data_IF_832405990376
#
_entry.id   IF_832405990376
#
_cell.length_a   1.000
_cell.length_b   1.000
_cell.length_c   1.000
_cell.angle_alpha   90.00
_cell.angle_beta   90.00
_cell.angle_gamma   90.00
#
_symmetry.space_group_name_H-M   'P 1'
#
loop_
_entity.id
_entity.type
_entity.pdbx_description
1 polymer ?
#
# COMPACT_ATOMS: atom_id res chain seq x y z
N UNK A 1 -6.67 -5.91 58.56
CA UNK A 1 -8.04 -5.51 57.64
C UNK A 1 -8.63 -6.10 56.41
N UNK A 2 -9.99 -6.32 56.70
CA UNK A 2 -10.46 -7.25 55.02
C UNK A 2 -10.87 -6.00 54.26
N UNK A 3 -9.85 -5.87 53.09
CA UNK A 3 -10.20 -5.03 52.10
C UNK A 3 -11.66 -5.04 51.38
N UNK A 4 -12.57 -4.65 51.88
CA UNK A 4 -13.92 -5.17 51.08
C UNK A 4 -13.91 -4.16 49.62
N UNK A 5 -14.09 -5.75 48.94
CA UNK A 5 -13.94 -4.38 47.19
C UNK A 5 -15.67 -5.32 46.85
N UNK A 6 -16.24 -4.31 46.48
CA UNK A 6 -17.65 -4.55 46.09
C UNK A 6 -17.82 -4.44 44.94
N UNK A 7 -18.94 -4.70 44.39
CA UNK A 7 -18.96 -4.46 42.56
C UNK A 7 -20.28 -3.61 42.72
N UNK A 8 -20.31 -2.71 42.06
CA UNK A 8 -21.16 -1.12 41.94
C UNK A 8 -22.02 -1.02 40.59
N UNK A 9 -22.89 -1.22 39.67
CA UNK A 9 -23.55 -1.24 38.84
C UNK A 9 -23.80 0.81 38.48
N UNK A 10 -22.94 0.79 37.85
CA UNK A 10 -23.44 2.33 37.64
C UNK A 10 -23.66 3.16 36.34
N UNK A 11 -24.85 4.21 36.38
CA UNK A 11 -25.37 4.81 35.10
C UNK A 11 -24.49 5.37 34.11
N UNK A 12 -24.64 5.20 32.49
CA UNK A 12 -23.40 5.69 32.29
C UNK A 12 -22.69 7.03 31.74
N UNK A 13 -23.81 7.64 32.37
CA UNK A 13 -22.68 9.59 32.90
C UNK A 13 -22.25 9.52 34.11
N UNK A 14 -22.23 8.54 34.83
CA UNK A 14 -21.67 8.86 36.21
C UNK A 14 -20.22 8.69 36.27
N UNK A 15 -19.41 9.46 35.88
CA UNK A 15 -17.59 9.51 36.25
C UNK A 15 -17.73 8.82 37.69
N UNK A 16 -16.81 7.71 37.69
CA UNK A 16 -16.23 6.89 38.94
C UNK A 16 -15.13 7.95 39.62
N UNK A 17 -15.02 8.70 39.17
CA UNK A 17 -14.24 10.24 40.12
C UNK A 17 -14.80 10.56 41.43
N UNK A 18 -16.08 10.91 41.12
CA UNK A 18 -16.44 11.47 42.29
C UNK A 18 -16.25 10.74 43.32
N UNK A 19 -16.05 10.89 44.55
CA UNK A 19 -15.98 10.11 45.81
C UNK A 19 -17.34 9.88 46.66
N UNK A 20 -17.74 9.20 45.99
CA UNK A 20 -19.14 8.78 46.25
C UNK A 20 -18.96 7.84 47.52
N UNK A 21 -19.58 7.89 48.58
CA UNK A 21 -19.56 6.93 49.45
C UNK A 21 -18.05 6.47 50.32
N UNK A 22 -17.01 7.28 50.30
CA UNK A 22 -15.61 6.64 50.21
C UNK A 22 -15.62 5.30 49.57
N UNK A 23 -15.25 5.08 48.51
CA UNK A 23 -14.56 4.02 48.19
C UNK A 23 -14.06 4.81 46.27
N UNK A 24 -13.23 4.35 46.53
CA UNK A 24 -12.69 4.38 45.46
C UNK A 24 -12.98 3.31 44.09
N UNK A 25 -13.15 3.88 43.26
CA UNK A 25 -13.91 3.37 41.89
C UNK A 25 -12.85 3.22 40.77
N UNK A 26 -12.83 1.73 39.84
CA UNK A 26 -12.13 1.56 38.96
C UNK A 26 -13.02 0.52 37.94
N UNK A 27 -13.78 1.65 36.41
CA UNK A 27 -14.65 0.73 35.94
C UNK A 27 -13.67 -1.15 35.77
N UNK A 28 -14.68 -1.70 35.37
CA UNK A 28 -14.25 -3.47 35.33
C UNK A 28 -15.05 -3.66 34.13
N UNK A 29 -16.11 -3.12 33.82
CA UNK A 29 -16.59 -3.69 32.70
C UNK A 29 -17.89 -3.00 31.99
N UNK A 30 -18.29 -3.01 31.19
CA UNK A 30 -19.84 -2.11 30.25
C UNK A 30 -20.69 -3.06 30.12
N UNK A 31 -21.89 -3.09 30.39
CA UNK A 31 -22.50 -3.91 29.79
C UNK A 31 -23.92 -3.21 29.12
N UNK A 32 -24.22 -4.21 27.80
CA UNK A 32 -25.14 -3.91 26.74
C UNK A 32 -26.59 -4.33 26.97
N UNK A 33 -27.80 -3.45 26.05
CA UNK A 33 -28.38 -4.05 25.98
C UNK A 33 -29.00 -4.55 24.70
N UNK A 34 -29.16 -5.77 24.36
CA UNK A 34 -29.84 -6.68 23.34
C UNK A 34 -31.13 -5.99 23.01
N UNK A 35 -31.51 -6.29 21.29
CA UNK A 35 -32.92 -5.79 20.87
C UNK A 35 -33.71 -7.06 21.76
N UNK A 36 -32.85 -8.12 21.95
CA UNK A 36 -34.33 -9.04 22.46
C UNK A 36 -34.29 -9.20 24.10
N UNK A 37 -33.80 -8.03 24.41
CA UNK A 37 -34.08 -7.46 25.85
C UNK A 37 -32.93 -8.37 27.28
N UNK A 38 -32.15 -8.97 26.10
CA UNK A 38 -31.39 -9.78 27.07
C UNK A 38 -29.95 -8.20 27.37
N UNK A 39 -29.23 -8.90 28.50
CA UNK A 39 -28.13 -7.76 28.81
C UNK A 39 -26.79 -8.90 28.93
N UNK A 40 -25.65 -7.92 28.05
CA UNK A 40 -24.31 -8.91 27.67
C UNK A 40 -23.33 -7.37 27.97
N UNK A 41 -22.23 -8.47 28.24
CA UNK A 41 -21.21 -7.66 28.58
C UNK A 41 -20.84 -7.05 26.88
N UNK A 42 -20.28 -5.85 27.23
CA UNK A 42 -19.92 -5.15 25.48
C UNK A 42 -18.29 -5.96 25.84
N UNK A 43 -18.18 -6.54 24.82
CA UNK A 43 -16.50 -7.01 24.48
C UNK A 43 -15.88 -5.50 24.00
N UNK A 44 -16.68 -4.95 23.44
CA UNK A 44 -15.59 -3.60 23.21
C UNK A 44 -15.09 -2.60 23.55
N UNK A 45 -15.58 -2.91 25.32
CA UNK A 45 -14.80 -2.12 26.35
C UNK A 45 -13.88 -2.63 26.62
N UNK A 46 -12.94 -1.71 26.89
CA UNK A 46 -11.51 -1.51 27.24
C UNK A 46 -10.94 -0.71 28.77
N UNK A 47 -11.79 -1.93 29.68
CA UNK A 47 -10.97 -1.21 31.39
C UNK A 47 -9.37 -0.68 31.39
N UNK A 48 -9.74 0.30 32.19
CA UNK A 48 -8.19 0.80 32.39
C UNK A 48 -7.45 -0.47 33.15
N UNK A 49 -6.46 -0.76 32.49
CA UNK A 49 -5.45 -2.08 32.48
C UNK A 49 -3.85 -1.59 32.87
N UNK A 50 -3.62 -2.49 33.58
CA UNK A 50 -2.02 -2.18 33.81
C UNK A 50 -1.24 -2.84 32.75
N UNK A 51 -1.44 -3.47 32.39
CA UNK A 51 -1.20 -5.12 31.06
C UNK A 51 -2.06 -5.26 30.10
N UNK A 52 -1.22 -5.25 28.49
CA UNK A 52 -2.05 -5.92 27.38
C UNK A 52 -2.87 -7.01 27.14
N UNK A 53 -2.23 -8.14 28.00
CA UNK A 53 -2.67 -9.17 28.19
C UNK A 53 -4.35 -9.46 29.25
N UNK A 54 -4.25 -8.00 29.64
CA UNK A 54 -5.85 -8.08 30.68
C UNK A 54 -6.93 -7.98 29.69
N UNK A 55 -6.38 -7.27 28.01
CA UNK A 55 -7.60 -6.73 27.23
C UNK A 55 -7.61 -7.94 25.82
N UNK A 56 -8.46 -8.89 25.60
CA UNK A 56 -8.29 -9.86 24.51
C UNK A 56 -9.01 -8.81 23.19
N UNK A 57 -9.63 -7.70 23.25
CA UNK A 57 -9.52 -6.35 22.36
C UNK A 57 -8.66 -6.51 21.91
N UNK A 58 -7.70 -5.69 22.38
CA UNK A 58 -6.39 -5.20 22.51
C UNK A 58 -5.22 -6.24 21.87
N UNK A 59 -5.25 -7.66 22.46
CA UNK A 59 -4.70 -8.41 21.26
C UNK A 59 -4.91 -8.49 20.35
N UNK A 60 -6.29 -8.67 19.81
CA UNK A 60 -6.82 -9.25 18.54
C UNK A 60 -6.58 -8.35 17.60
N UNK A 61 -7.12 -6.49 18.12
CA UNK A 61 -6.21 -5.44 17.06
C UNK A 61 -4.99 -5.71 16.81
N UNK A 62 -3.60 -6.18 17.99
CA UNK A 62 -2.70 -6.10 17.67
C UNK A 62 -2.38 -6.88 16.65
N UNK A 63 -2.57 -8.51 16.93
CA UNK A 63 -2.69 -8.97 16.02
C UNK A 63 -2.99 -8.70 14.52
N UNK A 64 -4.10 -7.96 14.63
CA UNK A 64 -4.57 -7.67 12.87
C UNK A 64 -3.32 -6.53 12.14
N UNK A 65 -3.34 -5.83 13.02
CA UNK A 65 -2.61 -5.28 12.49
C UNK A 65 -0.81 -5.41 12.52
N UNK A 66 -0.05 -6.50 12.75
CA UNK A 66 0.85 -7.39 12.87
C UNK A 66 0.82 -7.67 11.21
N UNK A 67 -0.41 -8.32 11.15
CA UNK A 67 -0.92 -9.00 9.97
C UNK A 67 -1.07 -8.45 8.29
N UNK A 68 -1.71 -7.40 9.13
CA UNK A 68 -1.66 -6.03 7.69
C UNK A 68 -0.46 -5.49 7.44
N UNK A 69 0.81 -5.42 8.31
CA UNK A 69 1.93 -4.71 7.98
C UNK A 69 2.72 -5.94 7.65
N UNK A 70 2.78 -6.87 7.71
CA UNK A 70 3.37 -8.26 6.96
C UNK A 70 3.05 -8.00 5.66
N UNK A 71 1.34 -8.29 5.48
CA UNK A 71 1.07 -8.66 4.10
C UNK A 71 1.71 -7.52 3.08
N UNK A 72 1.09 -6.16 3.64
CA UNK A 72 1.68 -4.58 3.21
C UNK A 72 3.43 -4.91 2.80
N UNK A 73 4.28 -5.32 3.70
CA UNK A 73 6.17 -5.78 3.62
C UNK A 73 5.98 -6.67 2.22
N UNK A 74 5.57 -7.43 2.40
CA UNK A 74 5.59 -8.47 1.26
C UNK A 74 5.34 -7.91 -0.20
N UNK A 75 4.13 -7.42 -0.30
CA UNK A 75 3.56 -6.66 -1.67
C UNK A 75 4.84 -5.76 -2.04
N UNK A 76 4.83 -4.95 -1.06
CA UNK A 76 6.29 -3.66 -1.72
C UNK A 76 7.59 -4.65 -1.83
N UNK A 77 8.02 -5.59 -0.95
CA UNK A 77 9.29 -6.53 -1.53
C UNK A 77 8.95 -7.18 -2.56
N UNK A 78 7.80 -7.74 -3.00
CA UNK A 78 7.72 -9.01 -4.07
C UNK A 78 7.74 -7.53 -5.84
N UNK A 79 7.37 -6.59 -5.38
CA UNK A 79 7.80 -5.38 -6.68
C UNK A 79 9.08 -4.59 -6.51
N UNK A 80 9.76 -4.82 -5.80
CA UNK A 80 11.06 -4.79 -5.57
C UNK A 80 11.88 -5.42 -6.10
N UNK A 81 11.64 -7.15 -6.49
CA UNK A 81 12.39 -8.51 -6.14
C UNK A 81 12.47 -8.58 -7.93
N UNK A 82 12.67 -7.81 -9.08
CA UNK A 82 13.18 -7.88 -10.27
C UNK A 82 14.94 -8.05 -10.09
N UNK A 83 15.59 -7.59 -9.33
CA UNK A 83 16.80 -7.34 -9.11
C UNK A 83 17.15 -8.48 -8.84
N UNK A 84 17.73 -10.21 -9.32
CA UNK A 84 18.65 -11.31 -8.63
C UNK A 84 19.52 -11.14 -7.96
N UNK A 85 20.11 -9.68 -7.86
CA UNK A 85 21.04 -9.52 -6.28
C UNK A 85 20.92 -9.61 -5.29
N UNK A 86 21.38 -10.50 -4.55
CA UNK A 86 21.19 -10.56 -3.11
C UNK A 86 21.21 -8.77 -2.23
N UNK A 87 21.38 -7.69 -2.72
CA UNK A 87 21.74 -6.56 -2.57
C UNK A 87 20.56 -5.40 -3.09
N UNK A 88 19.42 -5.38 -1.98
CA UNK A 88 18.70 -4.01 -2.68
C UNK A 88 19.23 -3.07 -3.15
N UNK A 89 19.60 -2.95 -4.21
CA UNK A 89 19.71 -1.37 -4.65
C UNK A 89 18.31 -0.60 -4.85
N UNK A 90 18.14 0.09 -3.72
CA UNK A 90 17.33 1.39 -3.92
C UNK A 90 17.61 2.36 -5.06
N UNK A 91 17.09 2.35 -5.64
CA UNK A 91 17.34 3.17 -6.79
C UNK A 91 16.63 4.80 -6.39
N UNK A 92 16.87 6.56 -6.77
CA UNK A 92 16.52 7.42 -6.52
C UNK A 92 15.06 7.48 -6.80
N UNK A 93 14.26 6.26 -7.25
CA UNK A 93 12.63 6.88 -8.12
C UNK A 93 11.65 5.93 -6.77
N UNK A 94 12.84 4.79 -5.74
CA UNK A 94 12.15 3.86 -5.21
C UNK A 94 12.63 4.73 -3.61
N UNK A 95 12.22 5.98 -3.25
CA UNK A 95 13.11 6.14 -1.93
C UNK A 95 11.75 6.42 -0.75
N UNK A 96 10.54 6.89 -1.56
CA UNK A 96 8.88 6.31 -1.03
C UNK A 96 8.90 5.28 -0.15
N UNK A 97 9.19 4.03 -1.38
CA UNK A 97 8.95 2.62 -1.47
C UNK A 97 10.03 1.95 0.17
N UNK A 98 10.97 2.59 -0.36
CA UNK A 98 12.34 2.44 1.09
C UNK A 98 11.89 2.65 2.14
N UNK A 99 10.84 4.42 2.87
CA UNK A 99 11.04 4.59 3.91
C UNK A 99 9.89 3.95 4.20
N UNK A 100 9.07 3.59 3.63
CA UNK A 100 7.56 2.34 3.91
C UNK A 100 7.75 1.67 4.01
N UNK A 101 8.71 0.38 3.65
CA UNK A 101 9.32 -0.59 4.04
C UNK A 101 10.39 -0.17 5.36
N UNK A 102 10.77 0.37 5.57
CA UNK A 102 11.44 0.56 7.20
C UNK A 102 10.54 1.01 8.22
N UNK A 103 9.39 1.70 7.75
CA UNK A 103 8.48 2.12 8.74
C UNK A 103 8.12 0.93 9.43
N UNK A 104 7.68 0.01 8.14
CA UNK A 104 6.67 -1.39 8.32
C UNK A 104 7.39 -1.97 9.27
N UNK A 105 8.74 -1.78 8.85
CA UNK A 105 9.95 -3.14 9.28
C UNK A 105 9.98 -2.74 10.85
N UNK A 106 10.55 -1.96 11.11
CA UNK A 106 10.85 -1.27 12.74
C UNK A 106 10.25 -1.03 13.18
N UNK A 107 8.40 -1.33 12.57
CA UNK A 107 7.47 -1.42 13.46
C UNK A 107 6.72 -2.58 13.48
N UNK A 108 7.04 -3.19 12.84
CA UNK A 108 6.38 -4.71 13.01
C UNK A 108 7.53 -5.34 14.17
N UNK A 109 8.67 -5.26 14.04
CA UNK A 109 9.89 -5.84 15.20
C UNK A 109 8.98 -5.49 16.51
N UNK A 110 8.69 -3.93 16.44
CA UNK A 110 8.69 -3.23 18.16
C UNK A 110 7.01 -4.24 18.34
N UNK A 111 6.12 -3.69 17.74
CA UNK A 111 5.08 -4.32 17.56
C UNK A 111 4.56 -5.69 18.33
N UNK A 112 5.70 -6.88 17.71
CA UNK A 112 5.64 -7.93 17.77
C UNK A 112 6.32 -8.50 19.13
N UNK A 113 7.33 -7.63 19.26
CA UNK A 113 7.63 -7.80 20.37
C UNK A 113 6.73 -7.36 22.01
N UNK A 114 6.22 -6.53 21.82
CA UNK A 114 4.74 -6.33 22.40
C UNK A 114 3.67 -7.52 22.60
N UNK A 115 3.22 -7.99 21.30
CA UNK A 115 2.66 -9.12 21.48
C UNK A 115 2.85 -10.80 22.51
N UNK A 116 4.54 -10.63 21.62
CA UNK A 116 5.06 -12.22 22.95
C UNK A 116 5.05 -11.85 24.36
N UNK A 117 5.17 -10.20 24.66
CA UNK A 117 5.37 -9.89 25.95
C UNK A 117 4.31 -9.13 26.66
N UNK A 118 3.08 -9.29 26.78
CA UNK A 118 2.06 -8.29 26.80
C UNK A 118 2.05 -8.55 28.29
N UNK A 119 2.52 -8.65 29.61
CA UNK A 119 2.44 -8.11 30.39
C UNK A 119 3.46 -7.12 30.53
N UNK A 120 2.87 -5.40 30.13
CA UNK A 120 3.62 -4.41 30.19
C UNK A 120 2.42 -3.50 29.82
N UNK A 121 2.77 -2.34 30.54
CA UNK A 121 1.81 -1.25 30.39
C UNK A 121 1.16 -0.79 29.23
N UNK A 122 -0.10 -0.89 28.67
CA UNK A 122 -0.51 -0.59 27.66
C UNK A 122 -0.47 1.33 26.86
N UNK A 123 0.34 1.90 27.69
CA UNK A 123 0.65 3.01 27.39
C UNK A 123 1.94 2.79 26.22
N UNK A 124 2.57 1.43 26.87
CA UNK A 124 3.52 1.00 25.61
C UNK A 124 3.17 1.19 24.28
N UNK A 125 2.07 -0.06 23.95
CA UNK A 125 1.62 -0.45 22.96
C UNK A 125 0.60 0.37 22.11
N UNK A 126 0.14 1.84 23.01
CA UNK A 126 -0.10 3.18 22.19
C UNK A 126 0.87 4.06 21.83
N UNK A 127 1.98 4.29 22.39
CA UNK A 127 3.63 4.91 22.15
C UNK A 127 4.13 4.16 20.66
N UNK A 128 4.05 2.82 20.65
CA UNK A 128 4.37 2.61 19.59
C UNK A 128 3.55 1.94 18.34
N UNK A 129 2.27 2.32 18.64
CA UNK A 129 0.99 2.52 17.43
C UNK A 129 1.29 3.99 16.84
N UNK A 130 1.22 4.97 17.73
CA UNK A 130 1.58 6.52 17.24
C UNK A 130 2.65 6.89 16.68
N UNK A 131 3.75 6.10 16.71
CA UNK A 131 4.96 6.11 16.10
C UNK A 131 5.00 5.63 14.76
N UNK A 132 4.37 4.30 14.83
CA UNK A 132 3.59 3.95 13.65
C UNK A 132 2.94 4.92 12.27
N UNK A 133 1.83 5.05 12.98
CA UNK A 133 0.83 6.02 12.50
C UNK A 133 1.91 7.46 12.03
N UNK A 134 2.31 8.20 12.67
CA UNK A 134 2.92 9.68 12.81
C UNK A 134 4.34 9.13 11.92
N UNK A 135 4.98 8.04 11.07
CA UNK A 135 5.72 7.64 10.26
C UNK A 135 4.64 7.32 8.95
N UNK A 136 3.58 6.97 8.79
CA UNK A 136 2.40 7.08 7.69
C UNK A 136 2.45 8.19 7.30
N UNK A 137 2.18 9.42 8.10
CA UNK A 137 1.55 10.42 7.68
C UNK A 137 2.50 11.09 6.88
N UNK A 138 3.55 10.73 6.58
CA UNK A 138 4.90 11.17 5.47
C UNK A 138 4.16 10.79 4.09
N UNK A 139 2.84 9.70 4.30
CA UNK A 139 2.87 9.52 2.71
C UNK A 139 1.46 9.82 2.30
N UNK A 140 1.34 10.64 3.00
CA UNK A 140 -1.15 10.85 3.41
C UNK A 140 -1.16 12.21 3.78
N UNK A 141 -1.76 12.64 2.84
CA UNK A 141 -2.05 13.95 3.28
C UNK A 141 -4.06 13.71 3.72
N UNK A 142 -4.18 12.87 3.89
CA UNK A 142 -6.02 12.59 4.79
C UNK A 142 -5.76 13.15 6.28
N UNK A 143 -4.59 13.01 7.00
CA UNK A 143 -4.61 13.32 8.50
C UNK A 143 -3.34 14.41 8.62
N UNK A 144 -3.50 15.78 9.66
CA UNK A 144 -2.26 15.91 10.13
C UNK A 144 -1.84 15.62 11.85
N UNK A 145 -0.60 16.22 11.98
CA UNK A 145 -0.36 15.68 12.87
C UNK A 145 -1.11 15.89 14.25
N UNK A 146 -1.31 16.91 13.91
CA UNK A 146 -2.86 17.25 15.13
C UNK A 146 -4.10 16.77 15.08
N UNK A 147 -4.36 15.94 14.76
CA UNK A 147 -5.42 14.92 14.57
C UNK A 147 -4.94 13.93 15.72
N UNK A 148 -3.74 13.05 15.98
CA UNK A 148 -3.30 12.07 16.22
C UNK A 148 -4.06 12.17 17.86
N UNK A 149 -4.57 10.97 18.35
CA UNK A 149 -5.62 11.11 19.51
C UNK A 149 -4.25 10.89 20.82
N UNK A 150 -5.02 11.79 22.19
CA UNK A 150 -4.52 11.34 23.22
C UNK A 150 -4.18 10.19 23.78
N UNK A 151 -3.22 9.81 24.75
CA UNK A 151 -3.70 8.61 25.39
C UNK A 151 -4.38 9.08 26.95
N UNK A 152 -5.44 8.03 26.89
CA UNK A 152 -6.34 8.74 28.26
C UNK A 152 -6.18 7.24 28.88
N UNK A 153 -5.76 7.15 30.24
CA UNK A 153 -5.74 5.66 30.68
C UNK A 153 -6.82 5.52 30.91
N UNK A 154 -7.87 6.09 31.37
CA UNK A 154 -9.01 5.59 32.39
C UNK A 154 -9.93 6.04 31.19
N UNK A 155 -9.89 5.99 30.04
CA UNK A 155 -10.65 5.75 28.56
C UNK A 155 -10.00 5.09 27.71
N UNK A 156 -9.48 3.89 27.94
CA UNK A 156 -8.70 3.02 27.04
C UNK A 156 -9.08 2.96 25.24
N UNK A 157 -10.57 2.43 25.69
CA UNK A 157 -11.47 2.40 24.36
C UNK A 157 -11.66 2.74 23.39
N UNK A 158 -11.86 4.75 24.01
CA UNK A 158 -11.98 6.01 23.01
C UNK A 158 -10.75 5.93 22.36
N UNK A 159 -9.28 6.06 23.13
CA UNK A 159 -7.81 6.43 22.80
C UNK A 159 -7.35 5.25 21.22
N UNK A 160 -7.80 4.19 21.95
CA UNK A 160 -7.31 2.83 20.87
C UNK A 160 -7.84 3.21 19.87
N UNK A 161 -8.83 3.06 20.04
CA UNK A 161 -10.35 3.18 18.69
C UNK A 161 -10.50 4.52 17.62
N UNK A 162 -9.93 5.66 18.33
CA UNK A 162 -9.15 7.00 17.41
C UNK A 162 -8.10 6.37 16.85
N UNK A 163 -7.27 5.82 17.22
CA UNK A 163 -5.89 5.55 16.89
C UNK A 163 -5.70 4.37 15.76
N UNK A 164 -6.60 3.45 16.07
CA UNK A 164 -6.67 2.30 15.28
C UNK A 164 -7.61 2.56 13.79
N UNK A 165 -8.52 3.35 13.94
CA UNK A 165 -9.21 4.34 12.32
C UNK A 165 -8.17 5.30 11.79
N UNK A 166 -7.18 5.81 12.43
CA UNK A 166 -6.38 6.75 11.96
C UNK A 166 -5.10 5.60 11.48
N UNK A 167 -4.95 4.45 11.87
CA UNK A 167 -3.55 3.64 11.24
C UNK A 167 -3.98 2.82 10.43
N UNK A 168 -5.53 2.49 10.14
CA UNK A 168 -5.80 1.69 9.43
C UNK A 168 -6.20 2.20 7.89
N UNK A 169 -6.76 3.35 8.13
CA UNK A 169 -7.51 4.49 7.06
C UNK A 169 -5.72 4.81 6.03
N UNK A 170 -4.55 4.84 6.62
CA UNK A 170 -3.13 4.86 6.39
C UNK A 170 -2.93 3.63 6.06
N UNK A 171 -2.46 2.82 6.45
CA UNK A 171 -2.23 1.51 5.95
C UNK A 171 -2.92 1.01 4.48
N UNK A 172 -4.36 1.22 4.39
CA UNK A 172 -5.26 0.89 3.32
C UNK A 172 -4.33 1.97 2.25
N UNK A 173 -4.73 3.15 2.33
CA UNK A 173 -4.38 4.10 1.40
C UNK A 173 -2.65 3.80 1.05
N UNK A 174 -2.06 3.85 1.68
CA UNK A 174 -0.34 3.62 1.55
C UNK A 174 -0.17 2.52 0.36
N UNK A 175 -1.04 1.93 -0.20
CA UNK A 175 -0.42 0.39 -1.42
C UNK A 175 -1.09 0.58 -2.47
N UNK A 176 -2.07 1.94 -2.62
CA UNK A 176 -2.29 2.04 -4.07
C UNK A 176 -1.81 2.52 -4.44
N UNK A 177 -0.75 1.59 -5.39
CA UNK A 177 0.43 1.45 -6.18
C UNK A 177 -0.52 2.47 -7.82
N UNK A 178 0.26 3.77 -7.69
CA UNK A 178 -0.18 4.76 -8.90
C UNK A 178 0.35 3.80 -9.80
N UNK A 179 1.20 2.49 -9.96
CA UNK A 179 1.46 2.41 -10.90
C UNK A 179 1.56 1.16 -10.71
N UNK A 180 2.00 0.16 -11.87
CA UNK A 180 2.32 -1.80 -11.79
C UNK A 180 2.62 -1.88 -13.02
N UNK A 181 3.73 -3.00 -13.03
CA UNK A 181 4.18 -3.57 -14.02
C UNK A 181 3.56 -4.72 -14.67
N UNK A 182 3.64 -4.67 -16.15
CA UNK A 182 2.72 -5.70 -17.04
C UNK A 182 4.03 -5.86 -17.30
N UNK A 183 4.12 -7.82 -17.06
CA UNK A 183 5.00 -8.39 -17.60
C UNK A 183 4.88 -8.70 -18.70
N UNK A 184 5.89 -8.50 -19.58
CA UNK A 184 5.62 -8.78 -21.38
C UNK A 184 6.67 -10.11 -21.26
N UNK A 185 5.96 -10.93 -22.29
CA UNK A 185 7.11 -11.98 -22.46
C UNK A 185 6.96 -12.15 -24.19
N UNK A 186 8.48 -12.61 -24.41
CA UNK A 186 8.63 -13.06 -25.67
C UNK A 186 8.07 -14.67 -26.09
N UNK A 187 7.32 -13.94 -27.05
CA UNK A 187 6.08 -15.15 -27.86
C UNK A 187 6.96 -16.16 -28.62
N UNK A 188 7.17 -15.09 -29.37
CA UNK A 188 7.84 -15.34 -30.81
C UNK A 188 9.20 -14.40 -31.33
N UNK A 189 10.37 -14.69 -32.01
CA UNK A 189 11.50 -13.39 -32.01
C UNK A 189 10.84 -12.05 -32.57
N UNK A 190 10.81 -10.97 -32.04
CA UNK A 190 10.68 -9.84 -31.70
C UNK A 190 9.24 -9.17 -31.79
N UNK A 191 8.56 -10.28 -30.81
CA UNK A 191 7.36 -10.07 -30.34
C UNK A 191 6.99 -10.40 -29.07
N UNK A 192 6.55 -8.92 -28.15
CA UNK A 192 6.24 -9.30 -27.04
C UNK A 192 5.27 -9.02 -26.37
N UNK A 193 4.60 -9.96 -25.83
CA UNK A 193 3.03 -9.60 -25.45
C UNK A 193 3.08 -9.54 -23.77
N UNK A 194 1.80 -8.97 -23.60
CA UNK A 194 1.70 -8.72 -22.07
C UNK A 194 -0.22 -8.94 -22.15
N UNK A 195 -0.47 -9.08 -20.94
CA UNK A 195 -1.95 -9.49 -20.82
C UNK A 195 -2.41 -8.29 -20.01
N UNK A 196 -3.48 -7.12 -20.45
CA UNK A 196 -4.29 -6.27 -19.62
C UNK A 196 -5.02 -6.71 -18.93
N UNK A 197 -5.22 -7.12 -17.80
CA UNK A 197 -6.43 -7.66 -17.04
C UNK A 197 -7.26 -6.74 -17.01
N UNK A 198 -8.77 -6.42 -17.00
CA UNK A 198 -9.47 -5.64 -16.67
C UNK A 198 -9.42 -4.77 -15.62
N UNK A 199 -9.80 -5.72 -14.80
CA UNK A 199 -10.07 -5.27 -13.26
C UNK A 199 -9.28 -4.56 -12.46
N UNK A 200 -7.53 -4.46 -13.20
CA UNK A 200 -6.74 -3.33 -12.85
C UNK A 200 -6.71 -2.13 -13.97
N UNK A 201 -7.42 -2.34 -15.36
CA UNK A 201 -6.81 -1.47 -16.29
C UNK A 201 -7.89 -1.14 -16.73
N UNK A 202 -8.58 0.85 -16.52
CA UNK A 202 -9.34 1.98 -17.02
C UNK A 202 -9.04 1.89 -18.25
N UNK A 203 -10.27 2.56 -18.16
CA UNK A 203 -10.15 3.87 -19.96
C UNK A 203 -9.39 5.09 -19.23
N UNK A 204 -8.90 5.21 -17.62
CA UNK A 204 -8.06 6.37 -16.92
C UNK A 204 -6.80 6.14 -16.91
N UNK A 205 -6.35 4.40 -16.99
CA UNK A 205 -4.96 4.38 -16.94
C UNK A 205 -4.72 4.46 -18.47
N UNK A 206 -2.97 4.92 -18.00
CA UNK A 206 -1.96 5.45 -18.52
C UNK A 206 -1.19 4.67 -18.91
N UNK A 207 -0.76 3.90 -20.30
CA UNK A 207 0.64 3.32 -20.19
C UNK A 207 1.59 3.37 -20.90
N UNK A 208 2.87 3.09 -20.41
CA UNK A 208 3.91 3.53 -20.63
C UNK A 208 5.23 2.52 -21.11
N UNK A 209 6.07 2.90 -21.68
CA UNK A 209 7.27 1.68 -22.21
C UNK A 209 8.56 1.98 -21.92
N UNK A 210 8.93 1.58 -20.53
CA UNK A 210 10.36 2.27 -20.40
C UNK A 210 11.33 1.24 -21.50
N UNK A 211 11.99 1.27 -21.92
CA UNK A 211 12.87 0.80 -22.41
C UNK A 211 14.75 0.93 -22.29
N UNK A 212 15.47 0.07 -22.33
CA UNK A 212 16.99 0.88 -22.14
C UNK A 212 17.73 -0.61 -22.64
N UNK A 213 19.10 0.07 -22.86
CA UNK A 213 20.37 -1.21 -23.46
C UNK A 213 21.15 -0.88 -23.22
N UNK A 214 21.88 -2.10 -22.77
CA UNK A 214 23.51 -1.78 -22.61
C UNK A 214 24.48 -1.48 -23.74
N UNK A 215 23.98 -1.44 -24.72
CA UNK A 215 24.74 -0.81 -26.02
C UNK A 215 24.56 0.10 -26.61
N UNK A 216 22.97 0.50 -26.77
CA UNK A 216 22.70 2.00 -26.95
C UNK A 216 22.76 2.98 -25.92
N UNK A 217 22.97 4.32 -26.75
CA UNK A 217 23.11 5.27 -26.06
C UNK A 217 21.44 5.87 -26.04
N UNK A 218 20.96 6.17 -24.78
CA UNK A 218 19.72 6.52 -24.48
C UNK A 218 19.35 7.83 -25.71
N UNK A 219 20.24 8.84 -26.07
CA UNK A 219 19.58 9.51 -27.13
C UNK A 219 19.39 8.89 -28.56
N UNK A 220 19.78 7.71 -28.71
CA UNK A 220 19.46 6.55 -30.09
C UNK A 220 18.23 6.65 -29.88
N UNK A 221 17.98 5.60 -28.66
CA UNK A 221 16.72 4.98 -28.39
C UNK A 221 15.61 5.96 -28.15
N UNK A 222 15.58 7.07 -28.27
CA UNK A 222 14.60 8.19 -28.33
C UNK A 222 14.27 8.52 -29.73
N UNK A 223 15.09 8.76 -30.76
CA UNK A 223 14.81 8.22 -31.59
C UNK A 223 14.15 7.73 -32.55
N UNK A 224 15.31 6.03 -32.08
CA UNK A 224 14.63 4.97 -33.04
C UNK A 224 13.03 4.56 -32.60
N UNK A 225 13.04 4.52 -30.86
CA UNK A 225 11.87 3.90 -30.55
C UNK A 225 10.46 4.13 -30.74
N UNK A 226 10.20 5.23 -31.32
CA UNK A 226 8.89 5.75 -31.87
C UNK A 226 9.00 5.26 -33.56
N UNK A 227 9.75 5.21 -33.95
CA UNK A 227 10.19 4.92 -35.63
C UNK A 227 9.98 3.61 -35.30
N UNK A 228 10.51 2.74 -34.81
CA UNK A 228 10.62 1.08 -35.50
C UNK A 228 9.67 0.45 -34.20
N UNK A 229 9.60 0.60 -33.07
CA UNK A 229 8.73 -0.05 -32.24
C UNK A 229 7.59 0.12 -33.10
N UNK A 230 6.92 -1.55 -32.26
CA UNK A 230 5.08 -1.12 -33.23
C UNK A 230 4.74 -1.67 -32.07
N UNK A 231 2.85 -1.15 -31.45
CA UNK A 231 2.68 -1.14 -30.36
C UNK A 231 1.05 -1.50 -30.91
N UNK A 232 0.37 -2.16 -30.27
CA UNK A 232 -1.01 -2.30 -30.34
C UNK A 232 -1.64 -3.47 -29.79
N UNK A 233 -2.68 -4.17 -30.65
CA UNK A 233 -3.08 -5.77 -30.21
C UNK A 233 -2.30 -6.35 -31.48
N UNK A 234 -2.18 -7.56 -30.85
CA UNK A 234 -1.07 -8.98 -31.69
C UNK A 234 -1.44 -9.14 -33.13
N UNK A 235 -3.01 -9.13 -32.76
CA UNK A 235 -3.49 -9.33 -34.47
C UNK A 235 -3.30 -7.51 -35.60
N UNK A 236 -3.08 -6.56 -35.00
CA UNK A 236 -3.19 -5.09 -35.71
C UNK A 236 -1.74 -5.10 -35.74
N UNK A 237 -0.70 -5.34 -34.71
CA UNK A 237 0.76 -5.54 -34.56
C UNK A 237 1.46 -5.82 -35.78
N UNK A 238 0.81 -7.59 -35.73
CA UNK A 238 1.55 -8.30 -37.09
C UNK A 238 0.72 -7.75 -38.36
N UNK A 239 -0.50 -7.38 -38.64
CA UNK A 239 -0.91 -7.02 -40.14
C UNK A 239 0.10 -4.92 -40.17
N UNK A 240 0.37 -4.55 -39.52
CA UNK A 240 1.08 -3.27 -39.04
C UNK A 240 2.19 -3.43 -39.72
N UNK A 241 2.85 -4.98 -39.58
CA UNK A 241 4.55 -5.03 -39.51
C UNK A 241 4.31 -5.77 -41.39
N UNK A 242 3.68 -6.25 -41.41
CA UNK A 242 3.49 -6.84 -43.05
C UNK A 242 3.06 -5.33 -43.52
N UNK A 243 2.38 -4.72 -43.30
CA UNK A 243 2.13 -3.94 -44.39
C UNK A 243 3.09 -2.45 -44.36
N UNK A 244 3.81 -2.87 -43.44
CA UNK A 244 4.73 -1.28 -43.11
C UNK A 244 4.09 -0.41 -42.45
N UNK A 245 2.90 -0.58 -42.13
CA UNK A 245 2.03 0.30 -41.80
C UNK A 245 2.47 1.42 -40.37
N UNK A 246 2.18 2.82 -39.88
CA UNK A 246 2.17 3.25 -38.60
C UNK A 246 1.18 2.26 -37.71
N UNK A 247 1.75 2.05 -36.51
CA UNK A 247 0.61 1.49 -35.42
C UNK A 247 0.06 2.49 -34.29
N UNK A 248 0.18 1.97 -33.40
CA UNK A 248 0.01 3.46 -31.83
C UNK A 248 1.14 3.59 -31.69
N UNK A 249 1.12 5.05 -31.87
CA UNK A 249 2.53 6.41 -32.11
C UNK A 249 2.69 6.00 -30.14
N UNK A 250 4.31 6.40 -29.87
CA UNK A 250 4.93 6.39 -28.90
C UNK A 250 5.40 7.44 -28.52
N UNK A 251 5.33 8.48 -27.70
CA UNK A 251 6.03 9.64 -27.64
C UNK A 251 7.13 9.58 -26.45
N UNK A 252 8.00 10.16 -26.68
CA UNK A 252 9.44 10.17 -25.55
C UNK A 252 9.11 11.43 -24.31
N UNK A 253 9.54 10.61 -22.95
CA UNK A 253 8.75 11.52 -22.63
C UNK A 253 9.85 12.78 -21.85
N UNK A 254 10.19 13.60 -22.05
CA UNK A 254 10.95 14.71 -21.38
C UNK A 254 10.73 14.99 -19.65
N UNK A 255 9.74 14.68 -18.89
CA UNK A 255 9.40 14.57 -18.19
C UNK A 255 9.00 12.87 -17.54
N UNK A 256 9.21 12.40 -16.86
CA UNK A 256 8.35 11.26 -16.30
C UNK A 256 7.30 11.38 -14.96
N UNK A 257 6.09 10.99 -15.66
CA UNK A 257 4.97 11.54 -14.24
C UNK A 257 5.85 10.88 -12.94
N UNK A 258 5.33 11.88 -11.83
CA UNK A 258 5.73 10.86 -10.19
C UNK A 258 5.75 10.23 -10.07
N UNK A 259 4.51 9.38 -10.68
CA UNK A 259 3.51 7.88 -10.26
C UNK A 259 4.98 6.82 -10.52
N UNK A 260 5.65 7.12 -11.82
CA UNK A 260 6.56 6.44 -12.01
C UNK A 260 8.26 6.61 -11.47
N UNK A 261 8.63 5.51 -10.86
CA UNK A 261 10.41 5.21 -10.75
C UNK A 261 11.28 5.81 -11.87
N UNK A 262 11.85 6.98 -12.01
CA UNK A 262 13.10 7.53 -13.18
C UNK A 262 14.21 6.61 -12.92
N UNK A 263 14.79 5.57 -13.46
CA UNK A 263 15.85 4.75 -13.42
C UNK A 263 16.97 5.31 -14.46
N UNK A 264 18.02 5.38 -14.18
CA UNK A 264 19.22 6.16 -14.90
C UNK A 264 19.38 4.89 -15.95
N UNK A 265 19.63 5.28 -17.53
CA UNK A 265 19.88 4.38 -18.43
C UNK A 265 18.40 3.96 -19.11
N UNK A 266 17.35 4.64 -18.91
CA UNK A 266 16.01 4.16 -18.98
C UNK A 266 15.25 5.18 -19.68
N UNK A 267 14.62 4.96 -20.80
CA UNK A 267 13.71 6.06 -21.63
C UNK A 267 12.48 5.68 -21.88
N UNK A 268 11.36 6.49 -21.70
CA UNK A 268 9.87 6.19 -21.32
C UNK A 268 9.64 6.80 -22.36
N UNK A 269 8.54 5.85 -22.55
CA UNK A 269 7.41 6.73 -23.53
C UNK A 269 6.59 6.44 -23.91
N UNK A 270 5.23 7.33 -23.59
CA UNK A 270 4.09 7.48 -23.48
C UNK A 270 3.39 6.21 -25.01
N UNK A 271 2.21 5.90 -24.83
CA UNK A 271 1.47 4.88 -25.67
C UNK A 271 0.50 5.94 -25.88
N UNK A 272 0.06 6.57 -27.22
CA UNK A 272 -0.82 7.15 -27.13
C UNK A 272 -1.89 6.79 -27.06
N UNK A 273 -3.02 7.35 -25.93
CA UNK A 273 -3.84 6.80 -25.54
C UNK A 273 -5.39 6.93 -26.33
N UNK A 274 -5.33 8.41 -26.89
CA UNK A 274 -6.22 8.56 -28.00
C UNK A 274 -6.14 8.14 -29.34
N UNK A 275 -5.11 7.21 -29.71
CA UNK A 275 -5.24 6.17 -30.73
C UNK A 275 -6.70 5.52 -30.89
N UNK A 276 -7.04 5.23 -32.10
CA UNK A 276 -8.48 3.68 -32.28
C UNK A 276 -7.73 3.09 -32.32
N UNK A 277 -6.27 2.12 -32.43
CA UNK A 277 -5.87 1.00 -32.19
C UNK A 277 -5.85 0.99 -30.61
N UNK A 278 -5.28 1.87 -30.12
CA UNK A 278 -5.20 2.41 -28.05
C UNK A 278 -6.35 1.16 -27.70
N UNK A 279 -7.55 1.90 -28.34
CA UNK A 279 -8.87 1.42 -28.27
C UNK A 279 -9.07 -0.14 -28.17
N UNK A 280 -9.29 -0.30 -29.42
CA UNK A 280 -8.89 -1.87 -29.70
C UNK A 280 -8.16 -2.86 -28.81
N UNK A 281 -6.63 -2.29 -28.88
CA UNK A 281 -5.99 -3.36 -27.75
C UNK A 281 -6.30 -3.26 -26.37
N UNK A 282 -7.21 -2.04 -25.47
CA UNK A 282 -7.62 -2.48 -24.76
C UNK A 282 -8.97 -3.44 -24.94
N UNK A 283 -9.88 -2.80 -25.42
CA UNK A 283 -11.20 -3.68 -25.66
C UNK A 283 -10.58 -5.78 -25.87
N UNK A 284 -9.00 -5.71 -26.78
CA UNK A 284 -8.71 -7.14 -26.81
C UNK A 284 -7.78 -7.68 -25.54
N UNK A 285 -7.98 -7.30 -24.43
CA UNK A 285 -7.22 -7.27 -23.20
C UNK A 285 -5.31 -7.53 -23.29
N UNK A 286 -4.89 -7.26 -24.46
CA UNK A 286 -4.26 -7.81 -24.84
C UNK A 286 -2.86 -6.92 -25.36
N UNK A 287 -1.77 -6.64 -25.09
CA UNK A 287 -0.86 -5.52 -25.70
C UNK A 287 0.59 -6.92 -26.41
N UNK A 288 0.85 -6.31 -27.33
CA UNK A 288 2.18 -6.67 -28.47
C UNK A 288 2.65 -5.72 -28.23
N UNK A 289 3.95 -5.64 -28.31
CA UNK A 289 5.08 -4.43 -28.63
C UNK A 289 6.21 -5.27 -29.79
N UNK A 290 6.16 -5.22 -31.13
CA UNK A 290 6.90 -5.45 -31.52
C UNK A 290 8.74 -4.71 -32.01
N UNK A 291 9.56 -5.07 -31.41
CA UNK A 291 10.98 -4.90 -31.22
C UNK A 291 11.53 -5.51 -32.80
N UNK A 292 11.75 -4.25 -33.66
CA UNK A 292 12.96 -5.10 -35.24
C UNK A 292 13.73 -5.63 -34.87
N UNK A 293 14.51 -6.80 -35.94
CA UNK A 293 15.60 -7.38 -35.26
C UNK A 293 16.84 -6.56 -36.13
N UNK A 294 18.06 -6.78 -35.02
CA UNK A 294 19.13 -6.09 -35.27
C UNK A 294 19.32 -4.79 -33.76
N UNK A 295 18.75 -5.03 -33.17
CA UNK A 295 19.07 -4.58 -31.64
C UNK A 295 19.39 -5.15 -30.57
N UNK A 296 20.55 -5.20 -30.48
CA UNK A 296 20.97 -6.40 -29.29
C UNK A 296 20.86 -5.73 -27.72
N UNK A 297 20.32 -6.61 -27.28
CA UNK A 297 20.19 -6.10 -25.40
C UNK A 297 18.92 -5.28 -24.97
N UNK A 298 18.22 -5.06 -25.94
CA UNK A 298 17.06 -4.40 -25.46
C UNK A 298 16.55 -5.05 -24.55
N UNK A 299 16.41 -4.71 -23.45
CA UNK A 299 15.35 -4.48 -22.06
C UNK A 299 14.11 -4.05 -22.50
N UNK A 300 12.72 -4.19 -22.63
CA UNK A 300 11.72 -3.36 -22.41
C UNK A 300 10.88 -3.72 -21.03
N UNK A 301 10.26 -3.21 -20.63
CA UNK A 301 9.07 -3.11 -19.34
C UNK A 301 7.77 -1.95 -19.84
N UNK A 302 6.51 -2.54 -19.54
CA UNK A 302 5.33 -1.94 -19.65
C UNK A 302 4.71 -1.35 -18.33
N UNK A 303 4.46 -0.31 -18.42
CA UNK A 303 4.12 0.39 -16.95
C UNK A 303 2.93 1.13 -17.33
N UNK A 304 1.91 0.50 -16.34
CA UNK A 304 0.48 1.13 -16.32
C UNK A 304 0.42 2.31 -15.01
N UNK A 305 0.07 3.14 -15.17
CA UNK A 305 -0.01 4.39 -14.12
C UNK A 305 -1.85 4.70 -13.84
N UNK A 306 -2.71 4.40 -12.81
CA UNK A 306 -3.95 4.58 -12.40
C UNK A 306 -3.90 6.15 -12.51
N UNK A 307 -4.15 7.13 -13.06
CA UNK A 307 -5.09 8.04 -13.07
C UNK A 307 -6.03 7.86 -12.00
N UNK A 308 -6.07 9.03 -11.00
CA UNK A 308 -6.78 8.74 -9.59
C UNK A 308 -7.89 9.99 -10.15
#
# INVERSE_FOLDING_TARGET
>A
MRRRAEFKLLEQHIQPSQNLDGFLYIPVGKIKRQSSGHFELDNKFIPPILHIAASESLINNLKRTLNVIKAKIKTIQSNNRENEQKLIEFRSGDIVSFWLINALNTAYAGLNHLLQYPLIHPERLFSELLRLTGSLLTFSTAYDVDHLPHYKHHQLQDSFQQLDLILRDLLDTIISSRYFSIALKETRPSYWVGSLESDKITRDTRLYIAVSSSMMQTHELIQIVPLRFKVGSTIDVEQRVIAALPAVPLHHLMQVPTAIPVRSGVSYFEIEPHHELYQRMLESESICVYVPAGFQDISIELIAVMNS
#
